data_IF_390331582861
#
_entry.id   IF_390331582861
#
_cell.length_a   1.000
_cell.length_b   1.000
_cell.length_c   1.000
_cell.angle_alpha   90.00
_cell.angle_beta   90.00
_cell.angle_gamma   90.00
#
_symmetry.space_group_name_H-M   'P 1'
#
loop_
_entity.id
_entity.type
_entity.pdbx_description
1 polymer ?
#
# COMPACT_ATOMS: atom_id res chain seq x y z
N UNK A 1 10.22 30.87 16.10
CA UNK A 1 8.59 30.35 16.44
C UNK A 1 8.15 29.22 15.88
N UNK A 2 7.84 28.58 16.75
CA UNK A 2 6.96 26.94 16.36
C UNK A 2 5.86 26.94 15.68
N UNK A 3 5.46 26.31 14.73
CA UNK A 3 3.85 25.75 14.59
C UNK A 3 3.77 24.26 14.22
N UNK A 4 2.47 24.10 13.96
CA UNK A 4 1.45 22.88 14.51
C UNK A 4 1.33 22.72 13.02
N UNK A 5 0.92 21.58 12.03
CA UNK A 5 0.41 21.01 11.39
C UNK A 5 -0.47 19.78 11.22
N UNK A 6 -1.67 20.05 11.15
CA UNK A 6 -2.66 18.32 11.20
C UNK A 6 -3.45 18.48 10.17
N UNK A 7 -3.97 17.73 9.93
CA UNK A 7 -5.32 17.01 9.23
C UNK A 7 -6.70 18.03 9.34
N UNK A 8 -6.81 17.89 11.40
CA UNK A 8 -8.00 18.83 11.86
C UNK A 8 -7.46 20.29 12.36
N UNK A 9 -6.71 20.86 11.33
CA UNK A 9 -6.71 22.33 11.75
C UNK A 9 -7.79 22.77 10.52
N UNK A 10 -7.99 24.13 10.14
CA UNK A 10 -8.39 24.72 9.48
C UNK A 10 -7.70 24.97 8.12
N UNK A 11 -8.19 25.10 6.96
CA UNK A 11 -7.29 25.26 5.69
C UNK A 11 -6.82 26.11 5.93
N UNK A 12 -7.32 27.17 6.38
CA UNK A 12 -6.41 29.15 6.14
C UNK A 12 -5.39 28.58 7.49
N UNK A 13 -5.48 28.50 8.38
CA UNK A 13 -4.27 28.16 9.54
C UNK A 13 -3.07 27.06 8.72
N UNK A 14 -3.58 25.79 8.23
CA UNK A 14 -2.64 25.37 7.60
C UNK A 14 -1.74 25.94 6.78
N UNK A 15 -2.62 27.36 5.55
CA UNK A 15 -1.70 28.05 5.02
C UNK A 15 -0.92 28.69 5.67
N UNK A 16 -0.95 29.74 6.41
CA UNK A 16 -0.45 30.33 7.12
C UNK A 16 0.47 29.99 7.92
N UNK A 17 0.72 28.49 8.52
CA UNK A 17 1.71 27.96 9.51
C UNK A 17 2.99 27.44 8.05
N UNK A 18 2.18 27.05 6.74
CA UNK A 18 3.25 26.83 6.26
C UNK A 18 4.04 28.18 5.08
N UNK A 19 2.94 29.09 4.75
CA UNK A 19 3.97 30.50 5.03
C UNK A 19 4.36 30.92 5.77
N UNK A 20 4.71 31.20 6.84
CA UNK A 20 5.51 31.59 8.18
C UNK A 20 6.44 30.40 7.84
N UNK A 21 6.17 29.08 7.76
CA UNK A 21 7.95 28.38 7.54
C UNK A 21 8.63 28.35 6.43
N UNK A 22 7.74 28.32 4.98
CA UNK A 22 8.57 28.65 3.87
C UNK A 22 9.88 30.24 3.98
N UNK A 23 8.70 31.04 4.77
CA UNK A 23 9.43 32.69 4.67
C UNK A 23 10.63 32.81 5.93
N UNK A 24 10.90 31.52 6.48
CA UNK A 24 11.59 31.11 7.76
C UNK A 24 11.08 32.66 8.96
N UNK A 25 9.95 32.74 9.05
CA UNK A 25 9.51 33.59 9.99
C UNK A 25 9.09 32.30 11.33
N UNK A 26 8.65 31.31 10.97
CA UNK A 26 9.21 30.23 11.80
C UNK A 26 10.32 28.74 11.51
N UNK A 27 10.88 28.23 12.87
CA UNK A 27 12.01 27.48 12.47
C UNK A 27 11.65 25.97 12.36
N UNK A 28 10.92 25.56 13.37
CA UNK A 28 10.34 24.66 13.74
C UNK A 28 9.06 24.49 13.58
N UNK A 29 8.77 22.92 12.50
CA UNK A 29 7.13 22.64 12.49
C UNK A 29 7.05 21.31 12.63
N UNK A 30 5.79 21.30 13.71
CA UNK A 30 5.67 19.47 14.33
C UNK A 30 4.75 19.39 12.94
N UNK A 31 4.53 18.34 12.53
CA UNK A 31 3.79 17.87 11.84
C UNK A 31 3.15 16.39 12.13
N UNK A 32 1.88 16.02 11.63
CA UNK A 32 1.17 14.61 11.49
C UNK A 32 2.05 14.18 9.58
N UNK A 33 1.57 12.73 10.36
CA UNK A 33 2.58 11.74 9.02
C UNK A 33 2.25 12.21 7.57
N UNK A 34 0.35 12.85 7.55
CA UNK A 34 0.14 13.17 6.63
C UNK A 34 0.58 14.16 5.77
N UNK A 35 1.50 15.05 6.40
CA UNK A 35 2.11 16.16 5.92
C UNK A 35 3.03 15.91 4.74
N UNK A 36 3.59 14.91 5.30
CA UNK A 36 4.51 14.01 3.92
C UNK A 36 4.04 13.53 2.52
N UNK A 37 2.97 13.41 2.53
CA UNK A 37 2.52 13.41 1.24
C UNK A 37 1.48 14.16 0.49
N UNK A 38 1.43 15.36 1.29
CA UNK A 38 0.37 16.27 0.96
C UNK A 38 0.91 17.24 0.55
N UNK A 39 2.11 17.71 1.22
CA UNK A 39 2.64 19.58 0.62
C UNK A 39 3.99 19.34 0.46
N UNK A 40 4.66 19.81 -0.54
CA UNK A 40 6.08 20.09 -0.79
C UNK A 40 6.52 21.18 0.07
N UNK A 41 7.30 20.65 1.55
CA UNK A 41 7.60 21.57 2.74
C UNK A 41 9.22 21.25 2.90
N UNK A 42 9.80 21.55 2.40
CA UNK A 42 11.36 21.10 2.40
C UNK A 42 12.22 21.77 3.83
N UNK A 43 12.49 21.04 4.20
CA UNK A 43 13.36 21.90 5.66
C UNK A 43 14.91 21.17 6.23
N UNK A 44 15.49 21.84 6.55
CA UNK A 44 17.26 20.73 6.16
C UNK A 44 17.29 20.00 7.11
N UNK A 45 16.62 20.21 8.65
CA UNK A 45 16.94 18.34 9.55
C UNK A 45 14.67 18.35 9.41
N UNK A 46 14.75 17.14 9.48
CA UNK A 46 13.89 16.51 9.77
C UNK A 46 13.80 15.39 10.55
N UNK A 47 12.86 15.48 11.73
CA UNK A 47 12.76 14.60 12.71
C UNK A 47 11.41 13.44 12.78
N UNK A 48 11.95 12.09 12.45
CA UNK A 48 10.92 11.35 13.03
C UNK A 48 11.06 11.07 14.66
N UNK A 49 9.79 11.34 15.08
CA UNK A 49 9.77 11.13 16.40
C UNK A 49 8.70 10.13 16.37
N UNK A 50 9.34 8.82 16.72
CA UNK A 50 8.82 7.51 16.95
C UNK A 50 8.06 6.79 15.50
N UNK A 51 8.13 5.50 15.37
CA UNK A 51 7.67 4.76 14.13
C UNK A 51 6.59 3.93 14.25
N UNK A 52 5.54 4.20 15.23
CA UNK A 52 4.57 3.26 15.88
C UNK A 52 3.33 4.70 15.50
N UNK A 53 2.08 3.99 15.29
CA UNK A 53 1.00 4.39 15.58
C UNK A 53 -0.14 3.81 16.14
N UNK A 54 -0.96 4.22 16.66
CA UNK A 54 -2.01 3.80 16.81
C UNK A 54 -3.20 3.16 16.14
N UNK A 55 -3.60 1.76 15.91
CA UNK A 55 -4.61 1.16 15.32
C UNK A 55 -6.02 1.21 15.90
N UNK A 56 -7.11 1.97 15.85
CA UNK A 56 -8.27 1.89 16.44
C UNK A 56 -8.94 0.48 15.82
N UNK A 57 -8.76 -0.12 14.95
CA UNK A 57 -9.47 -1.62 14.50
C UNK A 57 -9.05 -2.58 15.17
N UNK A 58 -7.62 -2.58 15.36
CA UNK A 58 -6.65 -3.64 16.16
C UNK A 58 -6.40 -3.71 17.67
N UNK A 59 -6.77 -2.05 17.90
CA UNK A 59 -6.50 -1.54 19.32
C UNK A 59 -5.02 -2.08 19.27
N UNK A 60 -4.02 -1.95 18.82
CA UNK A 60 -2.62 -1.85 19.08
C UNK A 60 -1.57 -0.75 18.86
N UNK A 61 -0.72 -0.73 19.29
CA UNK A 61 0.45 -0.08 18.05
C UNK A 61 0.77 -0.80 17.33
N UNK A 62 0.89 -0.66 15.43
CA UNK A 62 1.65 -0.86 15.29
C UNK A 62 2.84 -0.19 14.23
N UNK A 63 3.66 -0.80 13.92
CA UNK A 63 4.63 -0.02 12.96
C UNK A 63 4.23 0.47 11.65
N UNK A 64 4.69 2.08 11.81
CA UNK A 64 4.33 2.74 10.29
C UNK A 64 4.96 1.84 8.81
N UNK A 65 4.41 2.45 8.02
CA UNK A 65 4.83 1.80 7.09
C UNK A 65 6.08 2.21 6.61
N UNK A 66 7.10 1.51 6.26
CA UNK A 66 8.67 2.13 5.86
C UNK A 66 8.27 3.40 4.80
N UNK A 67 7.46 3.09 3.91
CA UNK A 67 6.99 3.80 2.88
C UNK A 67 6.85 5.29 3.48
N UNK A 68 6.14 5.17 4.59
CA UNK A 68 5.70 6.55 5.18
C UNK A 68 6.84 7.60 5.39
N UNK A 69 7.53 6.68 6.24
CA UNK A 69 9.20 7.23 7.30
C UNK A 69 10.21 7.34 6.18
N UNK A 70 10.28 6.94 4.72
CA UNK A 70 10.77 7.40 3.68
C UNK A 70 10.15 8.80 3.19
N UNK A 71 8.90 8.97 2.80
CA UNK A 71 8.58 10.02 2.10
C UNK A 71 8.64 11.81 3.37
N UNK A 72 8.65 11.07 4.72
CA UNK A 72 9.13 12.31 5.97
C UNK A 72 10.48 12.18 5.91
N UNK A 73 11.56 11.65 5.44
CA UNK A 73 12.57 11.85 5.36
C UNK A 73 12.92 12.65 4.23
N UNK A 74 12.10 12.40 3.12
CA UNK A 74 12.24 12.91 1.78
C UNK A 74 11.84 14.65 2.03
N UNK A 75 11.64 14.94 2.74
CA UNK A 75 11.45 16.65 2.81
C UNK A 75 12.77 16.98 3.50
N UNK A 76 13.46 16.00 4.02
CA UNK A 76 15.26 16.63 4.65
C UNK A 76 15.61 17.16 3.31
N UNK A 77 16.61 18.36 3.19
CA UNK A 77 17.04 18.67 2.32
C UNK A 77 16.45 19.88 1.69
N UNK A 78 17.30 21.29 1.70
CA UNK A 78 16.37 22.02 0.66
C UNK A 78 17.22 22.34 -0.83
N UNK A 79 16.75 22.03 -1.86
CA UNK A 79 17.57 21.97 -3.26
C UNK A 79 17.32 23.44 -3.27
N UNK A 80 18.91 23.94 -4.13
CA UNK A 80 18.75 25.05 -4.36
C UNK A 80 19.95 26.01 -2.85
N UNK A 81 19.12 25.78 -1.79
CA UNK A 81 19.92 26.24 -0.43
C UNK A 81 20.89 25.50 0.38
N UNK A 82 20.58 24.10 0.61
CA UNK A 82 21.29 23.55 1.88
C UNK A 82 22.62 22.68 0.46
N UNK A 83 23.54 22.55 1.20
CA UNK A 83 24.46 21.57 0.32
C UNK A 83 23.97 19.90 1.10
N UNK A 84 23.63 19.79 1.99
CA UNK A 84 22.89 18.57 2.89
C UNK A 84 21.61 18.64 3.88
N UNK A 85 21.08 17.71 3.89
CA UNK A 85 20.20 17.61 4.28
C UNK A 85 20.24 16.54 5.41
N UNK A 86 19.78 16.52 6.94
CA UNK A 86 19.76 15.90 7.83
C UNK A 86 18.31 14.67 7.97
N UNK A 87 18.13 13.48 8.78
CA UNK A 87 17.34 12.83 8.69
C UNK A 87 17.10 12.27 10.14
N UNK A 88 16.63 12.53 11.22
CA UNK A 88 16.61 11.83 12.37
C UNK A 88 15.64 10.70 12.82
N UNK A 89 15.51 9.78 12.98
CA UNK A 89 14.96 8.79 12.60
C UNK A 89 14.92 8.52 14.65
N UNK A 90 13.90 8.52 15.12
CA UNK A 90 14.03 8.11 16.79
C UNK A 90 12.81 6.95 16.94
N UNK A 91 13.47 5.78 16.85
CA UNK A 91 13.19 4.57 17.06
C UNK A 91 13.32 3.25 18.08
N UNK A 92 12.36 2.64 18.31
CA UNK A 92 12.28 1.52 19.27
C UNK A 92 14.04 0.81 19.17
N UNK A 93 15.19 0.47 19.96
CA UNK A 93 16.30 0.09 19.96
C UNK A 93 16.03 -1.06 18.61
N UNK A 94 15.55 -2.51 19.13
CA UNK A 94 15.04 -4.20 18.59
C UNK A 94 14.95 -3.56 17.31
N UNK A 95 14.04 -1.90 16.81
CA UNK A 95 13.76 -2.13 15.18
C UNK A 95 15.10 -1.24 14.63
N UNK A 96 15.89 -0.81 14.94
CA UNK A 96 16.87 0.20 14.88
C UNK A 96 17.63 -0.18 13.29
N UNK A 97 18.10 -1.69 13.52
CA UNK A 97 18.76 -2.42 12.42
C UNK A 97 17.91 -2.56 11.02
N UNK A 98 16.39 -3.11 11.10
CA UNK A 98 15.34 -2.99 10.77
C UNK A 98 15.62 -1.68 9.29
N UNK A 99 15.21 -0.19 9.71
CA UNK A 99 15.45 0.89 9.45
C UNK A 99 16.70 1.23 9.23
N UNK A 100 18.08 0.83 9.20
CA UNK A 100 19.09 1.05 8.95
C UNK A 100 19.10 0.16 7.99
N UNK A 101 18.78 -1.06 7.63
CA UNK A 101 18.78 -1.75 6.19
C UNK A 101 18.21 -1.07 4.81
N UNK A 102 17.03 -0.24 5.64
CA UNK A 102 16.02 -0.40 4.05
C UNK A 102 16.27 1.78 3.93
N UNK A 103 17.39 2.20 4.67
CA UNK A 103 17.90 3.66 4.22
C UNK A 103 19.10 3.36 3.48
N UNK A 104 19.68 2.47 3.11
CA UNK A 104 21.05 1.91 1.98
C UNK A 104 20.62 1.01 0.97
N UNK A 105 19.39 -0.38 1.31
CA UNK A 105 19.04 -0.99 0.35
C UNK A 105 17.96 -0.23 -0.15
N UNK A 106 17.19 -1.04 -1.14
CA UNK A 106 15.86 -0.48 -1.70
C UNK A 106 14.78 -1.66 -1.16
N UNK A 107 13.69 -0.84 -0.92
CA UNK A 107 12.83 -1.72 -0.15
C UNK A 107 12.15 -2.77 -1.38
N UNK A 108 12.24 -3.88 -1.08
CA UNK A 108 11.46 -5.44 -1.81
C UNK A 108 9.49 -5.11 -1.68
N UNK A 109 9.52 -4.87 -2.80
CA UNK A 109 8.05 -4.66 -2.75
C UNK A 109 7.42 -5.93 -3.61
N UNK A 110 6.14 -6.49 -2.91
CA UNK A 110 6.03 -7.77 -2.93
C UNK A 110 4.42 -7.11 -3.14
N UNK A 111 3.38 -8.10 -3.64
CA UNK A 111 2.18 -8.33 -4.06
C UNK A 111 1.45 -8.58 -3.03
N UNK A 112 0.94 -7.75 -2.33
CA UNK A 112 -1.01 -7.98 -1.92
C UNK A 112 -1.80 -8.35 -2.34
N UNK A 113 -2.33 -8.57 -3.84
CA UNK A 113 -3.62 -8.60 -4.70
C UNK A 113 -3.69 -10.09 -3.68
N UNK A 114 -3.32 -11.28 -3.33
CA UNK A 114 -4.18 -12.24 -2.80
C UNK A 114 -4.95 -12.22 -1.68
N UNK A 115 -4.77 -10.80 -1.11
CA UNK A 115 -6.32 -10.49 0.33
C UNK A 115 -6.99 -10.04 -0.70
N UNK A 116 -7.18 -9.35 -1.96
CA UNK A 116 -8.21 -8.79 -2.36
C UNK A 116 -8.80 -8.99 -3.55
N UNK A 117 -8.12 -10.28 -3.65
CA UNK A 117 -8.47 -10.90 -5.29
C UNK A 117 -9.79 -10.96 -5.43
N UNK A 118 -10.92 -11.18 -4.66
CA UNK A 118 -12.32 -11.80 -4.96
C UNK A 118 -12.52 -10.39 -5.31
N UNK A 119 -12.42 -9.39 -4.70
CA UNK A 119 -13.12 -8.19 -5.17
C UNK A 119 -12.86 -7.53 -6.47
N UNK A 120 -11.35 -7.29 -7.09
CA UNK A 120 -10.91 -7.54 -7.97
C UNK A 120 -11.37 -8.21 -9.70
N UNK A 121 -11.96 -9.31 -9.20
CA UNK A 121 -11.99 -10.66 -9.69
C UNK A 121 -13.34 -10.18 -10.28
N UNK A 122 -14.56 -9.86 -8.91
CA UNK A 122 -16.22 -9.39 -9.25
C UNK A 122 -16.18 -8.68 -10.31
N UNK A 123 -14.56 -7.05 -9.93
CA UNK A 123 -15.06 -5.89 -10.43
C UNK A 123 -14.61 -6.29 -12.26
N UNK A 124 -13.78 -7.49 -12.98
CA UNK A 124 -13.59 -7.41 -13.97
C UNK A 124 -14.86 -8.93 -14.02
N UNK A 125 -15.67 -9.59 -13.63
CA UNK A 125 -16.63 -10.02 -13.85
C UNK A 125 -17.88 -9.49 -14.66
N UNK A 126 -17.81 -7.93 -13.84
CA UNK A 126 -19.01 -6.95 -13.86
C UNK A 126 -18.64 -6.35 -14.85
N UNK A 127 -17.18 -6.01 -15.64
CA UNK A 127 -16.56 -5.32 -16.68
C UNK A 127 -16.71 -6.11 -17.84
N UNK A 128 -17.39 -7.50 -17.84
CA UNK A 128 -17.24 -8.40 -18.96
C UNK A 128 -15.93 -8.50 -19.42
N UNK A 129 -14.90 -8.36 -19.05
CA UNK A 129 -13.37 -8.32 -19.03
C UNK A 129 -13.15 -10.49 -18.82
N UNK A 130 -13.78 -10.69 -17.45
CA UNK A 130 -13.96 -12.37 -17.46
C UNK A 130 -15.54 -12.53 -17.52
N UNK A 131 -14.93 -13.90 -18.19
CA UNK A 131 -16.67 -14.65 -18.51
C UNK A 131 -16.13 -16.04 -17.92
N UNK A 132 -15.18 -16.74 -18.12
CA UNK A 132 -14.20 -17.90 -17.92
C UNK A 132 -13.50 -18.16 -17.21
N UNK A 133 -13.34 -19.11 -16.08
CA UNK A 133 -12.36 -19.46 -15.27
C UNK A 133 -10.62 -19.28 -16.12
N UNK A 134 -10.59 -19.60 -17.40
CA UNK A 134 -9.28 -19.21 -17.93
C UNK A 134 -9.08 -17.90 -18.38
N UNK A 135 -10.03 -16.93 -18.78
CA UNK A 135 -9.86 -15.36 -18.88
C UNK A 135 -9.42 -15.06 -17.37
N UNK A 136 -9.70 -15.50 -16.32
CA UNK A 136 -9.43 -15.25 -14.86
C UNK A 136 -7.92 -15.57 -15.36
N UNK A 137 -7.74 -17.14 -15.44
CA UNK A 137 -6.19 -17.07 -14.76
C UNK A 137 -5.43 -16.13 -15.94
N UNK A 138 -5.72 -16.19 -17.39
CA UNK A 138 -4.94 -15.07 -18.19
C UNK A 138 -4.98 -13.82 -17.40
N UNK A 139 -6.05 -13.05 -16.91
CA UNK A 139 -5.88 -11.67 -16.35
C UNK A 139 -5.03 -11.79 -15.50
N UNK A 140 -4.61 -13.19 -14.13
CA UNK A 140 -3.41 -13.16 -13.27
C UNK A 140 -2.33 -12.85 -14.02
N UNK A 141 -2.00 -13.41 -15.05
CA UNK A 141 -0.82 -13.36 -15.75
C UNK A 141 -0.22 -12.06 -16.07
N UNK A 142 -1.47 -10.95 -16.31
CA UNK A 142 -0.69 -9.38 -16.45
C UNK A 142 -0.62 -8.63 -15.51
N UNK A 143 -0.77 -9.24 -14.43
CA UNK A 143 -0.56 -8.32 -12.37
C UNK A 143 0.98 -8.72 -12.07
N UNK A 144 1.14 -7.74 -11.32
CA UNK A 144 2.31 -7.55 -10.38
C UNK A 144 2.57 -8.87 -9.88
N UNK A 145 1.40 -9.22 -9.51
CA UNK A 145 1.46 -10.99 -8.63
C UNK A 145 2.27 -11.66 -9.24
N UNK A 146 1.81 -12.39 -10.80
CA UNK A 146 2.28 -13.05 -11.28
C UNK A 146 3.61 -13.06 -11.28
N UNK A 147 4.14 -11.81 -11.76
CA UNK A 147 5.43 -11.55 -11.87
C UNK A 147 6.72 -11.76 -10.79
N UNK A 148 5.91 -11.28 -9.47
CA UNK A 148 7.05 -11.46 -8.58
C UNK A 148 6.84 -12.87 -8.21
N UNK A 149 5.14 -14.56 -8.22
CA UNK A 149 5.58 -15.45 -7.50
C UNK A 149 6.81 -16.23 -8.38
N UNK A 150 6.57 -15.58 -9.89
CA UNK A 150 7.61 -16.23 -10.54
C UNK A 150 9.51 -16.30 -9.72
N UNK A 151 9.77 -14.79 -9.22
CA UNK A 151 11.01 -14.51 -8.43
C UNK A 151 11.52 -14.88 -7.07
N UNK A 152 9.90 -15.15 -6.34
CA UNK A 152 9.91 -15.30 -5.09
C UNK A 152 8.58 -16.29 -4.50
N UNK A 153 8.54 -17.18 -4.91
CA UNK A 153 7.16 -18.03 -4.77
C UNK A 153 7.10 -18.27 -3.59
N UNK A 154 8.42 -18.58 -2.79
CA UNK A 154 7.86 -19.03 -1.13
C UNK A 154 7.36 -17.48 -0.29
N UNK A 155 7.29 -16.76 -0.46
CA UNK A 155 6.66 -15.32 -0.03
C UNK A 155 4.89 -15.81 -0.06
N UNK A 156 4.69 -16.54 -1.07
CA UNK A 156 3.38 -16.72 -1.79
C UNK A 156 2.65 -18.11 -1.25
N UNK A 157 3.59 -18.89 -0.65
CA UNK A 157 3.58 -20.40 -0.02
C UNK A 157 3.52 -21.22 -1.39
N UNK A 158 4.29 -20.71 -2.39
CA UNK A 158 4.66 -22.14 -3.28
C UNK A 158 5.95 -22.36 -3.24
N UNK A 159 5.95 -23.86 -3.13
CA UNK A 159 7.48 -24.44 -2.96
C UNK A 159 8.48 -24.96 -4.43
N UNK A 160 7.83 -25.04 -4.84
CA UNK A 160 8.71 -25.37 -6.48
C UNK A 160 8.38 -23.98 -8.07
N UNK A 161 8.85 -24.06 -8.53
CA UNK A 161 8.91 -23.24 -9.73
C UNK A 161 8.48 -23.98 -10.97
N UNK A 162 8.34 -24.80 -10.95
CA UNK A 162 7.57 -26.28 -11.77
C UNK A 162 6.74 -24.90 -12.57
N UNK A 163 6.36 -24.72 -14.09
CA UNK A 163 4.92 -24.39 -14.55
C UNK A 163 4.21 -24.83 -14.33
N UNK A 164 4.47 -26.85 -14.01
CA UNK A 164 2.89 -27.46 -13.90
C UNK A 164 2.35 -27.16 -12.27
N UNK A 165 3.31 -26.70 -11.25
CA UNK A 165 3.05 -26.42 -9.87
C UNK A 165 2.10 -24.92 -9.60
N UNK A 166 2.88 -24.27 -10.29
CA UNK A 166 2.56 -22.71 -10.68
C UNK A 166 1.00 -22.49 -11.62
N UNK A 167 0.99 -23.36 -12.66
CA UNK A 167 -0.75 -23.30 -12.94
C UNK A 167 -1.62 -23.91 -12.09
N UNK A 168 -0.95 -24.91 -11.41
CA UNK A 168 -2.17 -25.73 -10.35
C UNK A 168 -2.45 -24.70 -9.12
N UNK A 169 -1.00 -23.99 -8.80
CA UNK A 169 -1.60 -23.07 -7.91
C UNK A 169 -2.51 -21.72 -8.00
N UNK A 170 -2.22 -21.66 -9.15
CA UNK A 170 -3.01 -20.02 -9.79
C UNK A 170 -4.60 -20.52 -10.49
N UNK A 171 -4.72 -21.58 -10.21
CA UNK A 171 -6.03 -22.86 -10.85
C UNK A 171 -7.23 -22.74 -9.18
N UNK A 172 -6.11 -23.41 -8.12
CA UNK A 172 -6.91 -23.36 -6.82
C UNK A 172 -7.09 -21.87 -6.15
N UNK A 173 -6.30 -21.04 -6.65
CA UNK A 173 -6.31 -19.63 -6.05
C UNK A 173 -7.81 -18.99 -6.95
N UNK A 174 -8.00 -19.09 -8.06
CA UNK A 174 -9.11 -18.75 -9.12
C UNK A 174 -10.17 -19.42 -8.33
N UNK A 175 -10.28 -20.42 -7.93
CA UNK A 175 -11.02 -21.37 -7.49
C UNK A 175 -11.86 -21.22 -6.34
N UNK A 176 -11.36 -20.83 -5.28
CA UNK A 176 -11.37 -20.16 -3.87
C UNK A 176 -11.52 -18.97 -4.16
N UNK A 177 -11.46 -17.96 -4.98
CA UNK A 177 -11.77 -16.72 -5.38
C UNK A 177 -13.27 -16.61 -5.43
N UNK A 178 -13.56 -17.44 -6.38
CA UNK A 178 -15.25 -17.43 -7.13
C UNK A 178 -15.73 -18.03 -6.13
N UNK A 179 -15.38 -19.38 -5.20
CA UNK A 179 -16.45 -19.88 -4.09
C UNK A 179 -16.54 -18.82 -3.43
N UNK A 180 -15.68 -18.04 -3.24
CA UNK A 180 -16.21 -16.76 -1.72
C UNK A 180 -17.14 -15.96 -2.63
N UNK A 181 -16.77 -15.43 -3.66
CA UNK A 181 -18.07 -14.91 -3.94
C UNK A 181 -19.52 -15.49 -4.33
N UNK A 182 -19.08 -16.60 -5.11
CA UNK A 182 -20.11 -17.77 -5.06
C UNK A 182 -21.37 -17.59 -3.77
N UNK A 183 -20.83 -17.75 -2.90
CA UNK A 183 -21.15 -17.77 -1.16
C UNK A 183 -21.70 -16.25 -1.05
N UNK A 184 -20.89 -15.45 -0.95
CA UNK A 184 -21.22 -14.13 -0.65
C UNK A 184 -22.61 -13.85 -1.88
N UNK A 185 -23.11 -14.62 -2.80
CA UNK A 185 -24.26 -14.33 -3.40
C UNK A 185 -24.00 -13.10 -5.13
N UNK A 186 -22.14 -12.63 -4.79
CA UNK A 186 -22.25 -11.65 -5.88
C UNK A 186 -22.18 -12.53 -7.56
N UNK A 187 -21.26 -13.41 -7.72
CA UNK A 187 -21.42 -14.40 -9.19
C UNK A 187 -21.96 -15.95 -8.84
N UNK A 188 -22.66 -16.35 -10.28
CA UNK A 188 -23.07 -17.40 -10.47
C UNK A 188 -22.42 -18.33 -11.56
N UNK A 189 -22.09 -19.04 -11.11
CA UNK A 189 -21.24 -20.76 -12.32
C UNK A 189 -22.12 -21.20 -12.73
N UNK A 190 -22.49 -21.75 -14.36
CA UNK A 190 -22.82 -22.03 -14.92
C UNK A 190 -23.31 -23.68 -14.33
N UNK A 191 -23.76 -24.87 -14.87
CA UNK A 191 -23.79 -26.04 -14.51
C UNK A 191 -22.69 -26.98 -14.70
N UNK A 192 -21.85 -26.39 -15.83
CA UNK A 192 -20.57 -27.29 -16.21
C UNK A 192 -19.41 -26.31 -15.68
N UNK A 193 -19.46 -25.29 -14.77
CA UNK A 193 -18.64 -24.62 -13.60
C UNK A 193 -17.42 -23.78 -14.53
N UNK A 194 -17.47 -23.72 -15.58
CA UNK A 194 -16.51 -22.61 -16.69
C UNK A 194 -16.78 -21.62 -16.59
N UNK A 195 -18.05 -21.11 -17.07
CA UNK A 195 -18.64 -19.56 -17.64
C UNK A 195 -19.30 -19.02 -16.11
N UNK A 196 -18.59 -17.99 -15.79
CA UNK A 196 -18.98 -17.04 -14.86
C UNK A 196 -20.05 -16.02 -15.19
N UNK A 197 -20.96 -15.79 -14.24
CA UNK A 197 -21.97 -14.78 -14.93
C UNK A 197 -22.29 -13.87 -13.40
N UNK A 198 -22.68 -12.53 -13.59
CA UNK A 198 -22.38 -11.66 -12.50
C UNK A 198 -24.49 -11.71 -11.68
N UNK A 199 -24.09 -11.48 -10.82
CA UNK A 199 -25.48 -11.35 -10.00
C UNK A 199 -25.58 -9.81 -9.68
N UNK A 200 -27.15 -9.70 -9.33
CA UNK A 200 -27.44 -7.38 -9.14
C UNK A 200 -26.29 -7.29 -8.17
N UNK A 201 -26.27 -8.21 -6.64
CA UNK A 201 -25.44 -7.98 -5.59
C UNK A 201 -24.06 -7.90 -6.25
N UNK A 202 -23.44 -8.82 -6.94
CA UNK A 202 -22.10 -8.34 -7.60
C UNK A 202 -22.07 -7.02 -8.62
N UNK A 203 -22.91 -7.11 -9.02
CA UNK A 203 -23.38 -5.31 -10.06
C UNK A 203 -22.87 -4.33 -9.19
N UNK A 204 -23.64 -4.37 -7.69
CA UNK A 204 -23.88 -2.95 -6.58
C UNK A 204 -22.26 -3.23 -6.27
N UNK A 205 -21.75 -4.13 -5.76
CA UNK A 205 -20.18 -4.36 -5.01
C UNK A 205 -19.52 -3.54 -5.75
N UNK A 206 -19.73 -3.73 -7.39
CA UNK A 206 -18.29 -3.74 -8.32
C UNK A 206 -18.59 -1.93 -8.89
N UNK A 207 -19.84 -1.11 -8.34
CA UNK A 207 -19.47 0.02 -8.55
C UNK A 207 -19.46 1.22 -7.38
#
# INVERSE_FOLDING_TARGET
GIGLHHAGLQERDRKTVEELFLNQKIQVLIATATLAWGVNLPAHLVVVKGTEYYDGKTKRYNDMPITDVLQMMGRAGRPQFDNQGVAVILVHDIKKNFYRKFLYEPFPVESSLLSVLPDHLSAEIVAGTIKTKQEALDYLTWTYFFRRLLKNPSYYGLESKDPCDVNAFLSQLIEKSLLTLYYAGCVTLDEDGRTVSTTSMGRIAAY
#
